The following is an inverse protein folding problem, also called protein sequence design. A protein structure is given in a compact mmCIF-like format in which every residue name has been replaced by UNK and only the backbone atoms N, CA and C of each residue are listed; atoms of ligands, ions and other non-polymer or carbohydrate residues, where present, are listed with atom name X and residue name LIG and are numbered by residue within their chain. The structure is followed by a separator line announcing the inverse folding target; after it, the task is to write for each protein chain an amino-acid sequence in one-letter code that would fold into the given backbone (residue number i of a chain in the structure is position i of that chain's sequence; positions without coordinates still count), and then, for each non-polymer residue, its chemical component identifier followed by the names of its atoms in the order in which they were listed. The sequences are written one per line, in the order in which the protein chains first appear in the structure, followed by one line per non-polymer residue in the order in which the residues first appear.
data_IF_730777256849
#
_entry.id   IF_730777256849
#
_cell.length_a   1.000
_cell.length_b   1.000
_cell.length_c   1.000
_cell.angle_alpha   90.00
_cell.angle_beta   90.00
_cell.angle_gamma   90.00
#
_symmetry.space_group_name_H-M   'P 1'
#
loop_
_entity.id
_entity.type
_entity.pdbx_description
1 polymer ?
#
# COMPACT_ATOMS: atom_id res chain seq x y z
N UNK A 1 -35.22 -27.14 -65.76
CA UNK A 1 -34.13 -27.93 -66.49
C UNK A 1 -32.30 -27.38 -66.49
N UNK A 2 -31.83 -27.19 -65.63
CA UNK A 2 -30.38 -26.91 -65.18
C UNK A 2 -29.37 -27.89 -64.32
N UNK A 3 -28.62 -28.36 -65.35
CA UNK A 3 -27.34 -29.11 -64.54
C UNK A 3 -27.24 -29.12 -63.38
N UNK A 4 -27.44 -30.91 -62.81
CA UNK A 4 -26.55 -31.31 -61.96
C UNK A 4 -25.06 -30.97 -62.15
N UNK A 5 -24.15 -30.25 -61.03
CA UNK A 5 -22.65 -30.08 -61.18
C UNK A 5 -22.77 -31.59 -60.34
N UNK A 6 -21.83 -32.68 -60.78
CA UNK A 6 -20.73 -33.40 -60.25
C UNK A 6 -19.93 -33.05 -59.16
N UNK A 7 -20.51 -33.24 -57.80
CA UNK A 7 -19.05 -33.00 -56.70
C UNK A 7 -18.71 -34.30 -56.69
N UNK A 8 -17.10 -34.73 -56.92
CA UNK A 8 -16.57 -35.71 -56.59
C UNK A 8 -16.14 -36.22 -54.83
N UNK A 9 -16.08 -37.33 -54.65
CA UNK A 9 -16.20 -37.96 -53.10
C UNK A 9 -14.34 -37.48 -52.68
N UNK A 10 -14.54 -36.87 -51.88
CA UNK A 10 -13.27 -36.07 -51.44
C UNK A 10 -12.96 -37.54 -49.93
N UNK A 11 -11.35 -38.22 -50.65
CA UNK A 11 -10.98 -39.25 -49.96
C UNK A 11 -11.09 -38.91 -48.16
N UNK A 12 -12.07 -39.57 -48.10
CA UNK A 12 -11.35 -40.03 -46.58
C UNK A 12 -9.65 -40.51 -46.64
N UNK A 13 -8.97 -39.95 -45.12
CA UNK A 13 -7.59 -40.44 -44.99
C UNK A 13 -6.87 -39.03 -43.78
N UNK A 14 -7.36 -38.89 -42.75
CA UNK A 14 -6.36 -38.51 -42.06
C UNK A 14 -6.44 -39.00 -40.33
N UNK A 15 -4.90 -39.09 -40.38
CA UNK A 15 -4.60 -40.42 -38.93
C UNK A 15 -4.87 -39.97 -37.74
N UNK A 16 -4.88 -40.57 -36.74
CA UNK A 16 -5.60 -40.39 -35.69
C UNK A 16 -4.26 -39.59 -34.92
N UNK A 17 -4.66 -38.20 -35.06
CA UNK A 17 -3.30 -36.91 -34.12
C UNK A 17 -4.47 -36.77 -32.54
N UNK A 18 -3.97 -38.11 -31.62
CA UNK A 18 -4.40 -37.48 -30.02
C UNK A 18 -4.70 -36.01 -29.18
N UNK A 19 -6.13 -35.58 -29.72
CA UNK A 19 -6.05 -34.40 -29.12
C UNK A 19 -7.40 -35.02 -28.07
N UNK A 20 -6.85 -35.04 -26.85
CA UNK A 20 -7.78 -35.10 -25.73
C UNK A 20 -8.71 -33.87 -26.20
N UNK A 21 -10.16 -33.60 -25.96
CA UNK A 21 -10.90 -32.45 -25.72
C UNK A 21 -11.15 -31.77 -24.39
N UNK A 22 -10.17 -30.86 -24.16
CA UNK A 22 -10.25 -30.24 -23.33
C UNK A 22 -12.16 -30.04 -22.45
N UNK A 23 -12.78 -30.21 -21.66
CA UNK A 23 -14.20 -30.62 -21.26
C UNK A 23 -13.85 -29.46 -20.17
N UNK A 24 -14.87 -28.02 -20.95
CA UNK A 24 -14.87 -26.90 -20.48
C UNK A 24 -16.46 -27.45 -19.45
N UNK A 25 -16.17 -28.30 -18.55
CA UNK A 25 -16.64 -28.69 -17.53
C UNK A 25 -16.88 -28.07 -16.30
N UNK A 26 -18.17 -27.15 -16.01
CA UNK A 26 -18.04 -26.07 -14.40
C UNK A 26 -17.12 -26.69 -13.48
N UNK A 27 -16.52 -25.41 -13.33
CA UNK A 27 -15.31 -25.33 -12.43
C UNK A 27 -15.08 -26.08 -11.28
N UNK A 28 -14.85 -27.28 -11.29
CA UNK A 28 -14.83 -28.78 -10.20
C UNK A 28 -14.08 -27.57 -8.70
N UNK A 29 -14.61 -27.19 -7.90
CA UNK A 29 -14.30 -27.50 -6.71
C UNK A 29 -13.33 -27.66 -6.33
N UNK A 30 -11.35 -27.45 -6.37
CA UNK A 30 -10.66 -27.70 -6.25
C UNK A 30 -10.62 -27.93 -4.82
N UNK A 31 -10.45 -29.51 -3.96
CA UNK A 31 -10.04 -29.45 -2.61
C UNK A 31 -8.89 -29.66 -2.29
N UNK A 32 -8.53 -29.34 -1.21
CA UNK A 32 -6.80 -29.53 -1.13
C UNK A 32 -7.67 -30.63 0.61
N UNK A 33 -7.35 -31.43 0.53
CA UNK A 33 -7.79 -32.50 1.61
C UNK A 33 -9.07 -32.54 1.71
N UNK A 34 -9.57 -32.25 3.09
CA UNK A 34 -11.21 -32.26 3.32
C UNK A 34 -11.39 -31.22 2.98
N UNK A 35 -11.28 -29.95 2.56
CA UNK A 35 -11.82 -28.56 2.81
C UNK A 35 -11.85 -27.83 1.27
N UNK A 36 -12.16 -27.43 0.75
CA UNK A 36 -12.15 -26.69 -0.94
C UNK A 36 -11.37 -25.64 -0.75
N UNK A 37 -10.30 -25.51 -1.70
CA UNK A 37 -9.57 -24.37 -2.02
C UNK A 37 -9.88 -22.87 -1.79
N UNK A 38 -10.92 -22.33 -1.74
CA UNK A 38 -11.28 -21.26 -1.46
C UNK A 38 -11.69 -20.83 -0.43
N UNK A 39 -11.64 -21.81 0.76
CA UNK A 39 -11.85 -21.68 2.40
C UNK A 39 -9.65 -21.57 2.82
N UNK A 40 -9.13 -22.23 1.95
CA UNK A 40 -7.56 -21.84 2.17
C UNK A 40 -7.26 -20.99 1.94
N UNK A 41 -7.52 -20.31 1.12
CA UNK A 41 -7.70 -18.79 0.33
C UNK A 41 -7.74 -17.68 1.44
N UNK A 42 -9.43 -18.04 1.69
CA UNK A 42 -9.75 -17.04 2.89
C UNK A 42 -8.95 -17.06 4.04
N UNK A 43 -8.67 -18.19 4.40
CA UNK A 43 -7.88 -18.57 5.59
C UNK A 43 -6.10 -17.82 5.73
N UNK A 44 -5.84 -17.86 3.86
CA UNK A 44 -4.29 -17.32 4.06
C UNK A 44 -5.29 -15.72 3.40
N UNK A 45 -5.80 -15.30 3.70
CA UNK A 45 -6.25 -13.62 3.53
C UNK A 45 -6.16 -13.52 5.11
N UNK A 46 -6.59 -13.68 6.35
CA UNK A 46 -6.29 -13.66 7.61
C UNK A 46 -4.59 -13.99 8.11
N UNK A 47 -4.15 -14.77 7.74
CA UNK A 47 -2.59 -15.26 7.96
C UNK A 47 -1.78 -13.57 8.00
N UNK A 48 -0.85 -13.96 9.49
CA UNK A 48 0.30 -13.03 9.40
C UNK A 48 0.98 -13.96 7.95
N UNK A 49 2.04 -12.73 7.40
CA UNK A 49 2.94 -12.78 6.18
C UNK A 49 4.25 -14.04 7.08
N UNK A 50 4.76 -13.74 7.95
CA UNK A 50 5.50 -14.90 8.18
C UNK A 50 5.12 -15.85 8.98
N UNK A 51 3.75 -16.28 8.73
CA UNK A 51 3.01 -18.05 8.80
C UNK A 51 2.79 -18.94 7.52
N UNK A 52 2.87 -18.35 6.53
CA UNK A 52 3.12 -18.71 4.99
C UNK A 52 4.01 -19.71 4.60
N UNK A 53 5.28 -19.48 4.96
CA UNK A 53 5.95 -20.84 5.11
C UNK A 53 5.86 -22.05 5.99
N UNK A 54 5.39 -21.61 7.03
CA UNK A 54 5.11 -23.21 7.47
C UNK A 54 3.32 -23.56 7.16
N UNK A 55 2.96 -22.63 6.83
CA UNK A 55 1.35 -22.85 5.90
C UNK A 55 1.61 -23.64 4.70
N UNK A 56 3.07 -23.04 3.56
CA UNK A 56 3.13 -23.53 2.59
C UNK A 56 3.86 -25.82 2.73
N UNK A 57 4.59 -25.28 4.03
CA UNK A 57 5.74 -26.60 4.52
C UNK A 57 4.46 -27.89 4.72
N UNK A 58 3.26 -27.98 4.95
CA UNK A 58 2.17 -28.73 5.31
C UNK A 58 1.98 -29.68 4.17
N UNK A 59 1.95 -29.37 2.47
CA UNK A 59 1.38 -30.21 1.51
C UNK A 59 1.90 -29.45 0.74
N UNK A 60 2.32 -29.66 -0.91
CA UNK A 60 2.47 -29.45 -2.09
C UNK A 60 1.48 -28.69 -2.61
N UNK A 61 -0.07 -28.92 -2.30
CA UNK A 61 -1.31 -28.15 -2.73
C UNK A 61 -1.40 -26.85 -1.88
N UNK A 62 -0.69 -26.96 -0.49
CA UNK A 62 -0.73 -25.70 0.26
C UNK A 62 0.34 -24.88 -0.04
N UNK A 63 1.28 -25.43 -0.83
CA UNK A 63 2.36 -24.47 -1.38
C UNK A 63 1.80 -24.06 -2.69
N UNK A 64 1.44 -24.75 -3.48
CA UNK A 64 0.53 -24.02 -4.65
C UNK A 64 -0.04 -22.96 -4.24
N UNK A 65 -1.45 -23.03 -2.97
CA UNK A 65 -2.27 -21.92 -2.91
C UNK A 65 -1.67 -20.87 -2.50
N UNK A 66 -0.50 -20.61 -1.54
CA UNK A 66 0.43 -19.51 -0.71
C UNK A 66 1.43 -19.05 -2.02
N UNK A 67 1.02 -19.84 -3.29
CA UNK A 67 1.70 -18.91 -4.14
C UNK A 67 0.97 -18.47 -5.20
N UNK A 68 -0.51 -18.53 -4.85
CA UNK A 68 -1.20 -17.58 -5.39
C UNK A 68 -1.35 -16.33 -5.86
N UNK A 69 -1.22 -15.44 -6.76
CA UNK A 69 -0.96 -13.90 -6.95
C UNK A 69 -2.45 -13.32 -6.41
N UNK A 70 -3.67 -13.94 -6.36
CA UNK A 70 -4.41 -13.11 -5.68
C UNK A 70 -5.11 -12.56 -4.27
N UNK A 71 -3.89 -13.46 -3.48
CA UNK A 71 -3.60 -13.09 -2.20
C UNK A 71 -2.72 -11.59 -1.98
N UNK A 72 -2.03 -11.89 -3.15
CA UNK A 72 -0.70 -10.86 -3.31
C UNK A 72 -1.55 -9.94 -4.11
N UNK A 73 -2.25 -9.93 -4.49
CA UNK A 73 -3.18 -8.73 -5.17
C UNK A 73 -3.52 -7.79 -4.45
N UNK A 74 -4.44 -8.95 -3.53
CA UNK A 74 -5.58 -8.11 -2.62
C UNK A 74 -4.74 -7.38 -1.40
N UNK A 75 -3.56 -8.11 -1.37
CA UNK A 75 -2.45 -7.07 -0.23
C UNK A 75 -1.94 -6.01 -0.43
N UNK A 76 -1.11 -6.36 -1.93
CA UNK A 76 -0.56 -5.18 -2.78
C UNK A 76 -1.79 -3.96 -3.26
N UNK A 77 -3.04 -4.48 -3.81
CA UNK A 77 -3.96 -3.13 -3.94
C UNK A 77 -4.29 -2.37 -2.21
N UNK A 78 -4.39 -3.22 -1.35
CA UNK A 78 -4.82 -2.39 0.05
C UNK A 78 -3.10 -1.64 0.66
N UNK A 79 -2.06 -1.86 -0.02
CA UNK A 79 -1.06 -0.78 -0.30
C UNK A 79 -0.90 0.64 -0.99
N UNK A 80 -1.96 0.50 -1.84
CA UNK A 80 -1.71 1.06 -3.34
C UNK A 80 -3.13 2.32 -3.27
N UNK A 81 -3.85 1.62 -2.56
CA UNK A 81 -5.01 2.47 -2.44
C UNK A 81 -4.36 4.30 -2.17
N UNK A 82 -3.73 4.26 -1.72
CA UNK A 82 -3.38 5.59 -1.10
C UNK A 82 -2.04 5.94 -2.59
N UNK A 83 -2.55 6.74 -3.32
CA UNK A 83 -2.16 7.26 -4.67
C UNK A 83 -0.56 7.81 -3.80
N UNK A 84 0.02 7.75 -2.66
CA UNK A 84 1.16 8.65 -2.10
C UNK A 84 2.35 7.63 -2.66
N UNK A 85 2.17 5.86 -3.11
CA UNK A 85 2.83 4.92 -2.56
C UNK A 85 3.48 5.18 -4.42
N UNK A 86 2.95 6.16 -5.42
CA UNK A 86 3.71 6.62 -6.89
C UNK A 86 4.56 7.64 -6.85
N UNK A 87 4.18 8.06 -5.93
CA UNK A 87 4.98 9.83 -5.22
C UNK A 87 6.44 9.66 -4.69
N UNK A 88 6.13 8.10 -3.73
CA UNK A 88 7.36 7.48 -2.92
C UNK A 88 8.70 7.30 -3.42
N UNK A 89 8.94 7.25 -4.75
CA UNK A 89 9.54 5.95 -5.58
C UNK A 89 10.55 6.71 -6.81
N UNK A 90 10.93 7.64 -6.88
CA UNK A 90 11.20 9.03 -6.01
C UNK A 90 11.56 8.57 -4.77
N UNK A 91 11.55 8.37 -3.50
CA UNK A 91 12.18 8.55 -2.07
C UNK A 91 12.65 7.27 -1.69
N UNK A 92 12.50 5.74 -2.20
CA UNK A 92 12.98 4.65 -1.83
C UNK A 92 14.23 4.22 -2.39
N UNK A 93 15.06 5.05 -3.67
CA UNK A 93 16.22 4.69 -4.06
C UNK A 93 17.53 5.54 -3.32
N UNK A 94 16.90 6.72 -1.84
CA UNK A 94 17.61 7.13 -1.51
C UNK A 94 17.93 6.00 0.23
N UNK A 95 17.30 5.36 0.66
CA UNK A 95 17.73 3.58 1.67
C UNK A 95 18.60 3.07 0.97
N UNK A 96 18.99 2.66 -0.09
CA UNK A 96 19.41 1.79 -0.74
C UNK A 96 21.24 2.03 -0.97
N UNK A 97 21.30 2.99 -1.08
CA UNK A 97 22.97 3.79 -0.70
C UNK A 97 23.01 5.27 -0.43
N UNK A 98 23.49 6.00 0.82
CA UNK A 98 23.89 7.21 1.17
C UNK A 98 24.87 8.19 -0.33
N UNK A 99 25.22 7.55 -1.23
CA UNK A 99 26.37 8.21 -1.42
C UNK A 99 26.70 8.16 -3.30
N UNK A 100 24.90 8.02 -4.13
CA UNK A 100 25.05 8.51 -4.90
C UNK A 100 24.26 9.35 -5.22
N UNK A 101 24.15 10.43 -6.36
CA UNK A 101 23.13 11.14 -6.77
C UNK A 101 22.04 10.79 -7.62
N UNK A 102 20.76 11.13 -7.49
CA UNK A 102 19.63 10.66 -8.03
C UNK A 102 19.84 10.35 -9.35
N UNK A 103 18.82 9.06 -9.65
CA UNK A 103 18.05 8.21 -10.83
C UNK A 103 16.29 8.42 -10.66
N UNK A 104 15.90 9.35 -11.03
CA UNK A 104 14.61 9.38 -10.97
C UNK A 104 14.23 8.16 -11.95
N UNK A 105 14.21 7.04 -12.21
CA UNK A 105 13.98 6.12 -13.53
C UNK A 105 13.94 4.57 -12.81
N UNK A 106 13.69 4.59 -11.68
CA UNK A 106 13.78 2.91 -11.05
C UNK A 106 11.61 3.08 -10.93
N UNK A 107 11.12 3.88 -10.69
CA UNK A 107 9.47 3.77 -10.65
C UNK A 107 8.63 4.82 -11.58
N UNK A 108 9.19 5.28 -12.37
CA UNK A 108 8.39 5.73 -13.21
C UNK A 108 8.62 4.79 -14.57
N UNK A 109 9.30 3.66 -14.64
CA UNK A 109 8.62 2.20 -15.25
C UNK A 109 7.56 1.95 -15.20
N UNK A 110 6.57 2.00 -15.81
CA UNK A 110 4.85 1.49 -16.42
C UNK A 110 5.43 0.26 -16.00
N UNK A 111 4.48 0.17 -15.53
CA UNK A 111 4.59 -1.54 -14.64
C UNK A 111 5.06 -2.54 -15.97
N UNK A 112 6.06 -3.13 -16.57
CA UNK A 112 6.25 -3.75 -17.44
C UNK A 112 5.46 -5.08 -17.04
N UNK A 113 4.51 -5.79 -18.28
CA UNK A 113 3.58 -6.22 -17.78
C UNK A 113 4.02 -7.80 -17.38
N UNK A 114 4.84 -7.88 -16.91
CA UNK A 114 5.47 -8.97 -15.98
C UNK A 114 6.03 -9.25 -14.46
N UNK A 115 6.15 -8.33 -14.06
CA UNK A 115 6.37 -8.07 -12.03
C UNK A 115 5.07 -8.62 -11.86
N UNK A 116 5.23 -10.10 -10.98
CA UNK A 116 4.50 -10.07 -9.83
C UNK A 116 3.53 -9.56 -9.06
N UNK A 117 2.45 -9.48 -8.48
CA UNK A 117 2.05 -8.62 -7.13
C UNK A 117 3.22 -8.81 -6.32
N UNK A 118 3.38 -10.46 -6.04
CA UNK A 118 4.55 -11.06 -5.08
C UNK A 118 5.54 -10.39 -5.26
N UNK A 119 6.00 -10.59 -6.28
CA UNK A 119 7.88 -9.46 -6.38
C UNK A 119 7.78 -7.83 -6.11
N UNK A 120 7.02 -7.19 -6.09
CA UNK A 120 7.01 -6.12 -5.31
C UNK A 120 6.55 -5.75 -4.33
N UNK A 121 6.01 -6.41 -3.85
CA UNK A 121 5.64 -7.19 -2.51
C UNK A 121 6.86 -7.01 -1.79
N UNK A 122 7.66 -7.88 -2.01
CA UNK A 122 8.72 -8.32 -1.75
C UNK A 122 9.57 -7.28 -1.25
N UNK A 123 9.87 -6.75 -2.42
CA UNK A 123 10.82 -5.79 -2.79
C UNK A 123 10.51 -4.18 -1.79
N UNK A 124 8.66 -4.00 -1.78
CA UNK A 124 8.49 -3.03 -0.75
C UNK A 124 8.81 -3.22 0.74
N UNK A 125 8.06 -4.50 0.67
CA UNK A 125 8.85 -5.59 2.39
C UNK A 125 9.91 -5.18 3.00
N UNK A 126 10.97 -5.81 1.99
CA UNK A 126 12.42 -5.83 2.73
C UNK A 126 12.85 -4.09 2.48
N UNK A 127 12.41 -3.23 1.92
CA UNK A 127 12.91 -2.07 2.44
C UNK A 127 11.85 -1.23 3.19
N UNK A 128 11.15 -1.43 3.98
CA UNK A 128 10.24 -1.30 4.97
C UNK A 128 10.89 -1.95 5.98
N UNK A 129 11.01 -3.37 5.98
CA UNK A 129 11.51 -4.01 6.72
C UNK A 129 12.22 -3.41 8.29
N UNK A 130 13.33 -2.51 7.64
CA UNK A 130 14.47 -2.20 9.02
C UNK A 130 13.76 -1.09 9.42
N UNK A 131 12.77 -0.17 9.09
CA UNK A 131 11.89 0.65 9.62
C UNK A 131 11.36 0.01 10.89
N UNK A 132 10.58 -0.86 10.29
CA UNK A 132 9.85 -1.84 11.52
C UNK A 132 10.85 -1.95 13.18
N UNK A 133 12.39 -2.19 12.62
CA UNK A 133 12.79 -2.63 13.78
C UNK A 133 13.27 -1.48 14.91
N UNK A 134 12.79 -0.18 13.78
CA UNK A 134 13.09 1.17 14.79
C UNK A 134 11.40 1.52 15.42
N UNK A 135 10.45 0.86 14.79
CA UNK A 135 9.42 1.29 16.03
C UNK A 135 8.98 0.38 17.48
N UNK A 136 9.93 -0.17 17.62
CA UNK A 136 10.45 -0.70 19.19
C UNK A 136 10.80 0.20 19.79
N UNK A 137 10.97 1.17 19.40
CA UNK A 137 11.37 2.60 20.31
C UNK A 137 10.63 3.35 20.54
N UNK A 138 10.91 4.22 21.52
CA UNK A 138 10.19 5.46 21.98
C UNK A 138 9.56 6.59 20.71
N UNK A 139 8.13 6.92 21.06
CA UNK A 139 8.10 7.81 19.50
C UNK A 139 8.64 9.00 19.36
N UNK A 140 9.38 9.48 20.11
CA UNK A 140 10.17 10.87 19.68
C UNK A 140 11.55 10.44 18.62
N UNK A 141 12.05 9.24 19.49
CA UNK A 141 13.19 8.44 18.52
C UNK A 141 12.93 8.01 17.49
N UNK A 142 11.25 7.63 16.84
CA UNK A 142 10.83 6.69 15.67
C UNK A 142 11.15 8.14 15.14
N UNK A 143 10.80 9.12 15.39
CA UNK A 143 9.98 11.03 14.41
C UNK A 143 11.70 11.19 14.35
N UNK A 144 12.59 11.22 15.06
CA UNK A 144 14.26 11.74 14.87
C UNK A 144 14.54 10.86 14.13
N UNK A 145 14.04 9.56 13.74
CA UNK A 145 15.07 8.78 12.79
C UNK A 145 14.14 9.19 11.14
N UNK A 146 13.30 9.10 11.66
CA UNK A 146 12.13 9.06 10.75
C UNK A 146 13.05 10.34 9.47
N UNK A 147 12.53 11.92 10.53
CA UNK A 147 13.17 12.85 9.79
C UNK A 147 14.42 13.15 9.24
N UNK A 148 15.48 12.10 10.49
CA UNK A 148 16.94 12.25 9.71
C UNK A 148 17.20 11.65 8.78
N UNK A 149 16.30 10.79 8.20
CA UNK A 149 15.98 9.40 6.65
C UNK A 149 15.07 10.23 5.50
N UNK A 150 14.21 11.14 5.96
CA UNK A 150 13.44 11.77 5.22
C UNK A 150 13.84 13.29 5.35
N UNK A 151 14.65 13.28 4.74
CA UNK A 151 14.89 14.94 4.14
C UNK A 151 14.13 16.07 4.57
N UNK A 152 14.19 17.64 5.02
CA UNK A 152 13.24 18.38 6.09
C UNK A 152 11.75 18.49 5.55
N UNK A 153 11.18 17.96 4.68
CA UNK A 153 9.69 18.68 4.62
C UNK A 153 8.85 17.55 5.41
N UNK A 154 8.12 18.59 6.16
CA UNK A 154 6.95 17.88 6.42
C UNK A 154 6.11 16.87 6.30
N UNK A 155 5.50 17.06 4.69
CA UNK A 155 4.91 16.05 4.32
C UNK A 155 5.43 15.02 3.22
N UNK A 156 6.44 14.57 3.76
CA UNK A 156 7.33 13.54 3.13
C UNK A 156 7.43 12.80 4.42
N UNK A 157 7.41 13.47 5.85
CA UNK A 157 7.74 12.59 7.09
C UNK A 157 5.80 12.09 7.43
N UNK A 158 4.95 13.13 7.13
CA UNK A 158 3.67 12.64 7.55
C UNK A 158 3.78 11.16 6.19
N UNK A 159 3.77 11.43 4.75
CA UNK A 159 3.39 10.08 3.74
C UNK A 159 4.28 9.11 3.95
N UNK A 160 5.08 9.32 4.98
CA UNK A 160 5.89 8.00 5.38
C UNK A 160 5.35 7.70 6.34
N UNK A 161 4.56 8.04 7.39
CA UNK A 161 4.10 7.79 8.80
C UNK A 161 2.54 6.79 8.30
N UNK A 162 1.89 7.61 7.03
CA UNK A 162 0.88 6.92 6.54
C UNK A 162 1.42 5.87 5.84
N UNK A 163 2.09 5.54 5.00
CA UNK A 163 2.17 4.37 4.60
C UNK A 163 2.72 3.30 5.38
N UNK A 164 3.38 3.52 6.49
CA UNK A 164 4.14 2.51 7.67
C UNK A 164 2.37 2.02 8.68
N UNK A 165 1.56 3.17 8.72
CA UNK A 165 0.28 2.52 8.95
C UNK A 165 -0.74 1.70 8.16
N UNK A 166 -0.77 2.38 7.08
CA UNK A 166 -1.53 0.89 5.66
C UNK A 166 -0.50 -0.24 5.86
N UNK A 167 0.55 -0.23 5.76
CA UNK A 167 1.88 -1.31 5.59
C UNK A 167 1.67 -2.54 7.33
N UNK A 168 1.02 -2.09 8.41
CA UNK A 168 0.59 -2.42 9.61
C UNK A 168 -0.27 -2.78 9.46
N UNK A 169 -1.55 -2.45 8.49
CA UNK A 169 -2.95 -2.52 8.93
C UNK A 169 -3.07 -4.40 8.95
N UNK A 170 -4.38 -4.13 9.34
CA UNK A 170 -5.02 -6.07 9.35
C UNK A 170 -5.18 -6.80 8.35
N UNK A 171 -5.21 -6.58 7.37
CA UNK A 171 -4.71 -6.76 5.85
C UNK A 171 -3.61 -7.40 5.52
N UNK A 172 -2.34 -6.49 5.46
CA UNK A 172 -1.53 -7.10 5.32
C UNK A 172 -0.31 -7.54 6.45
N UNK A 173 -0.73 -7.30 7.94
CA UNK A 173 0.16 -8.46 8.63
C UNK A 173 1.40 -8.53 8.24
N UNK A 174 2.51 -7.69 8.65
CA UNK A 174 3.36 -8.38 7.40
C UNK A 174 4.41 -9.02 9.06
N UNK A 175 3.84 -8.55 10.07
CA UNK A 175 5.10 -9.30 11.13
C UNK A 175 4.04 -9.42 12.21
N UNK A 176 4.39 -10.40 13.16
CA UNK A 176 3.74 -11.51 13.97
C UNK A 176 3.02 -9.94 14.86
N UNK A 177 4.55 -9.30 15.77
CA UNK A 177 4.06 -7.87 16.52
C UNK A 177 3.08 -6.60 15.78
N UNK A 178 2.62 -7.10 14.83
CA UNK A 178 2.20 -5.69 14.03
C UNK A 178 1.12 -4.98 15.02
N UNK A 179 0.51 -5.58 16.01
CA UNK A 179 -0.54 -4.45 16.39
C UNK A 179 0.05 -4.24 17.33
N UNK A 180 1.22 -4.31 18.26
CA UNK A 180 2.22 -3.67 19.11
C UNK A 180 3.11 -2.36 18.24
N UNK A 181 3.47 -3.10 16.70
CA UNK A 181 4.10 -1.69 16.36
C UNK A 181 2.98 -1.04 16.18
N UNK A 182 1.75 -0.84 15.66
CA UNK A 182 0.93 -0.10 15.33
C UNK A 182 0.37 0.42 16.38
N UNK A 183 0.37 0.06 17.33
CA UNK A 183 -0.26 0.84 18.57
C UNK A 183 0.97 1.91 18.59
N UNK A 184 2.34 1.71 18.89
CA UNK A 184 3.71 2.59 18.68
C UNK A 184 3.59 3.92 17.62
N UNK A 185 3.35 3.11 16.67
CA UNK A 185 3.17 3.79 15.29
C UNK A 185 2.39 5.19 15.53
N UNK A 186 1.25 4.61 16.28
CA UNK A 186 0.04 5.66 16.66
C UNK A 186 0.52 6.63 17.19
N UNK A 187 1.05 6.18 18.70
CA UNK A 187 1.63 7.44 19.45
C UNK A 187 2.58 8.01 18.97
N UNK A 188 3.38 8.12 18.05
CA UNK A 188 4.42 8.75 17.18
C UNK A 188 3.53 9.36 16.32
N UNK A 189 2.51 9.56 15.97
CA UNK A 189 1.66 9.84 14.75
C UNK A 189 1.31 11.07 15.98
N UNK A 190 0.11 10.81 16.84
CA UNK A 190 -0.31 11.80 17.72
C UNK A 190 0.77 12.91 18.38
N UNK A 191 2.17 12.16 18.36
CA UNK A 191 3.46 13.46 18.66
C UNK A 191 3.70 14.24 17.89
N UNK A 192 3.58 13.64 16.19
CA UNK A 192 3.78 14.65 15.16
C UNK A 192 2.80 15.31 14.93
N UNK A 193 1.31 14.91 15.28
CA UNK A 193 0.42 15.94 15.31
C UNK A 193 0.49 17.17 15.86
N UNK A 194 0.97 16.73 16.85
CA UNK A 194 1.76 17.71 18.10
C UNK A 194 2.72 18.73 17.87
N UNK A 195 3.63 18.29 16.64
CA UNK A 195 4.13 18.73 16.14
C UNK A 195 4.05 19.62 15.39
N UNK A 196 3.19 19.40 14.35
CA UNK A 196 2.29 19.99 13.22
C UNK A 196 2.12 21.66 13.72
N UNK A 197 0.85 21.44 15.06
CA UNK A 197 0.75 22.29 14.99
C UNK A 197 1.65 23.63 15.81
N UNK A 198 2.34 23.02 16.86
CA UNK A 198 3.42 23.84 16.99
C UNK A 198 4.10 24.68 15.87
N UNK A 199 4.39 23.82 14.60
CA UNK A 199 5.09 24.47 13.73
C UNK A 199 4.39 25.44 13.04
N UNK A 200 2.77 25.00 12.91
CA UNK A 200 1.95 25.77 12.37
C UNK A 200 2.26 27.20 13.26
N UNK A 201 2.12 27.34 14.48
CA UNK A 201 1.70 28.24 15.44
C UNK A 201 3.24 29.18 15.19
N UNK A 202 4.02 28.54 15.06
CA UNK A 202 5.83 29.01 14.69
C UNK A 202 5.81 29.94 13.05
N UNK A 203 5.13 29.15 12.21
CA UNK A 203 5.13 29.98 11.00
C UNK A 203 3.90 31.08 10.77
N UNK A 204 2.87 30.71 11.64
CA UNK A 204 1.78 31.97 11.65
C UNK A 204 2.02 33.09 12.41
N UNK A 205 3.04 32.70 13.60
CA UNK A 205 4.13 33.84 14.16
C UNK A 205 5.30 34.83 13.28
N UNK A 206 5.41 34.08 11.78
CA UNK A 206 6.40 34.73 11.42
C UNK A 206 5.71 35.66 10.25
N UNK A 207 4.85 35.12 10.19
CA UNK A 207 3.66 35.46 8.93
C UNK A 207 4.40 34.54 7.51
N UNK A 208 5.04 33.35 7.77
CA UNK A 208 5.20 32.88 6.80
C UNK A 208 4.16 31.44 6.31
N UNK A 209 3.14 32.12 5.15
CA UNK A 209 1.91 31.55 4.99
C UNK A 209 2.17 29.78 4.58
N UNK A 210 3.94 29.71 3.59
CA UNK A 210 4.33 28.47 3.21
C UNK A 210 4.39 27.48 4.27
N UNK A 211 4.72 27.85 4.89
CA UNK A 211 4.99 26.90 6.60
C UNK A 211 3.96 26.43 6.98
N UNK A 212 2.98 27.54 7.06
CA UNK A 212 1.62 27.38 7.52
C UNK A 212 1.08 26.03 6.46
N UNK A 213 0.85 26.49 5.72
CA UNK A 213 0.14 25.27 4.76
C UNK A 213 0.73 24.07 4.58
N UNK A 214 2.01 24.04 4.28
CA UNK A 214 3.00 22.59 4.54
C UNK A 214 2.50 21.83 5.86
N UNK A 215 2.42 22.49 7.23
CA UNK A 215 1.92 22.11 8.67
C UNK A 215 0.46 21.48 8.32
N UNK A 216 -0.44 22.30 7.26
CA UNK A 216 -1.67 21.75 7.30
C UNK A 216 -1.93 20.59 6.21
N UNK A 217 -1.46 20.40 5.67
CA UNK A 217 -1.44 19.13 4.20
C UNK A 217 -0.62 18.00 5.13
N UNK A 218 0.62 18.49 6.01
CA UNK A 218 1.26 17.43 6.62
C UNK A 218 0.32 16.73 7.36
N UNK A 219 -0.32 17.11 8.23
CA UNK A 219 -1.44 16.66 8.90
C UNK A 219 -2.58 16.48 8.50
N UNK A 220 -3.25 16.40 7.28
CA UNK A 220 -4.14 15.68 6.42
C UNK A 220 -3.48 14.58 6.07
N UNK A 221 -2.30 14.39 5.43
CA UNK A 221 -1.84 13.11 5.00
C UNK A 221 -1.29 12.31 5.97
N UNK A 222 -1.24 12.46 7.46
CA UNK A 222 -1.14 11.52 8.33
C UNK A 222 -2.35 10.95 8.70
N UNK A 223 -3.08 11.50 8.32
CA UNK A 223 -4.38 11.34 8.99
C UNK A 223 -4.96 9.86 8.65
N UNK A 224 -5.07 8.83 8.95
CA UNK A 224 -5.77 7.48 9.51
C UNK A 224 -7.08 7.11 8.27
N UNK A 225 -7.74 7.74 8.52
CA UNK A 225 -9.68 7.46 8.28
C UNK A 225 -9.58 5.92 9.35
N UNK A 226 -8.87 5.16 9.86
CA UNK A 226 -8.88 3.79 10.64
C UNK A 226 -9.77 3.43 11.42
N UNK A 227 -9.64 5.14 12.52
CA UNK A 227 -9.89 4.73 14.04
C UNK A 227 -10.15 5.99 14.17
N UNK A 228 -11.72 6.66 14.64
CA UNK A 228 -11.77 7.56 15.72
C UNK A 228 -12.56 8.88 14.81
N UNK A 229 -12.46 10.00 15.23
CA UNK A 229 -12.58 10.88 14.76
C UNK A 229 -11.45 12.00 14.10
N UNK A 230 -11.45 12.64 13.15
CA UNK A 230 -9.98 13.44 12.89
C UNK A 230 -9.93 14.30 13.97
N UNK A 231 -9.56 14.07 15.02
CA UNK A 231 -9.39 15.04 16.26
C UNK A 231 -8.71 16.34 15.67
N UNK A 232 -7.52 15.96 14.81
CA UNK A 232 -6.82 17.47 14.29
C UNK A 232 -7.61 18.36 13.15
N UNK A 233 -8.82 17.74 12.70
CA UNK A 233 -9.14 18.19 12.02
C UNK A 233 -10.25 19.44 12.76
N UNK A 234 -11.05 18.87 13.94
CA UNK A 234 -11.36 19.72 14.60
C UNK A 234 -10.92 20.95 15.53
N UNK A 235 -9.41 20.61 15.75
CA UNK A 235 -8.47 22.11 16.13
C UNK A 235 -8.42 22.83 14.77
N UNK A 236 -8.22 22.30 13.40
CA UNK A 236 -8.18 23.07 12.08
C UNK A 236 -9.54 23.88 12.28
N UNK A 237 -10.10 23.44 12.18
CA UNK A 237 -11.76 23.46 12.04
C UNK A 237 -12.05 24.85 13.15
N UNK A 238 -11.49 24.96 14.67
CA UNK A 238 -11.56 25.93 15.69
C UNK A 238 -10.78 26.97 15.24
N UNK A 239 -9.10 26.94 14.78
CA UNK A 239 -8.45 27.43 14.33
C UNK A 239 -9.12 28.59 13.33
N UNK A 240 -9.46 28.24 12.30
CA UNK A 240 -9.97 28.44 11.20
C UNK A 240 -11.25 29.71 11.96
N UNK A 241 -12.28 29.33 12.84
CA UNK A 241 -12.96 30.16 13.21
C UNK A 241 -12.61 31.35 14.24
N UNK A 242 -11.77 31.29 14.92
CA UNK A 242 -11.02 32.81 15.53
C UNK A 242 -10.38 33.56 14.29
N UNK A 243 -9.79 32.71 13.07
CA UNK A 243 -9.49 33.55 12.48
C UNK A 243 -10.47 34.15 11.60
N UNK A 244 -11.69 33.59 11.36
CA UNK A 244 -12.57 34.24 10.78
C UNK A 244 -13.54 35.00 11.43
N UNK A 245 -13.60 34.82 12.50
CA UNK A 245 -14.83 35.60 13.14
C UNK A 245 -14.20 37.14 13.25
N UNK A 246 -13.05 37.70 12.60
CA UNK A 246 -12.99 39.01 11.83
C UNK A 246 -13.72 39.26 11.04
N UNK A 247 -14.34 41.05 10.63
CA UNK A 247 -14.85 40.95 9.35
C UNK A 247 -14.24 40.45 7.97
N UNK A 248 -14.17 39.52 7.75
CA UNK A 248 -13.61 38.88 6.08
C UNK A 248 -15.35 39.19 5.76
N UNK A 249 -14.62 39.72 4.29
CA UNK A 249 -15.33 39.84 2.96
C UNK A 249 -15.28 38.93 2.09
N UNK A 250 -15.89 37.99 2.01
CA UNK A 250 -15.99 36.91 1.07
C UNK A 250 -16.01 37.02 -0.70
N UNK A 251 -15.85 38.39 -0.55
CA UNK A 251 -15.98 38.64 -2.04
C UNK A 251 -14.44 39.25 -2.48
N UNK A 252 -13.96 39.04 -1.85
CA UNK A 252 -11.97 39.59 -2.22
C UNK A 252 -11.76 38.36 -2.42
N UNK A 253 -12.04 37.18 -2.14
CA UNK A 253 -11.62 36.02 -3.21
C UNK A 253 -11.62 35.81 -4.76
N UNK A 254 -12.18 36.58 -4.71
CA UNK A 254 -13.01 36.45 -6.31
C UNK A 254 -12.53 37.39 -7.73
N UNK A 255 -11.61 38.19 -7.34
CA UNK A 255 -10.80 39.12 -7.90
C UNK A 255 -9.47 38.65 -8.46
#
# INVERSE_FOLDING_TARGET
MEKFKTLEPLKLYAAPSSSLPTRSGPARTQYVGKLPSDLHLLILSYLPVPDFPAYARCLHATAALAESEKIWESRWKSLIVDKGLTAMGDFVGVFQNPTTPLSSTLWSAKPSSMSTSRGQYIRVHNLLKPLINTLSLPPHIILTKLAAAVTPSLCLEASMLRLLSLFLSSTIQPVRKWKENKAALRSAMDRFDTNLLAAFDQADEKGNEKGMQEAAEASWLVWDGAEGDWEMGKVWAEKREIFYDQPWDPLANFT
#
